data_IF_649921035812
#
_entry.id   IF_649921035812
#
_cell.length_a   1.000
_cell.length_b   1.000
_cell.length_c   1.000
_cell.angle_alpha   90.00
_cell.angle_beta   90.00
_cell.angle_gamma   90.00
#
_symmetry.space_group_name_H-M   'P 1'
#
loop_
_entity.id
_entity.type
_entity.pdbx_description
1 polymer ?
#
# COMPACT_ATOMS: atom_id res chain seq x y z
N UNK A 1 10.65 5.98 -33.42
CA UNK A 1 10.92 5.66 -32.17
C UNK A 1 11.90 4.37 -31.61
N UNK A 2 13.45 5.07 -31.29
CA UNK A 2 14.40 3.72 -30.87
C UNK A 2 13.95 2.71 -30.98
N UNK A 3 14.72 1.51 -30.73
CA UNK A 3 14.38 -0.05 -30.02
C UNK A 3 14.29 0.32 -28.81
N UNK A 4 15.97 0.84 -28.17
CA UNK A 4 15.62 1.20 -26.94
C UNK A 4 14.61 2.24 -26.13
N UNK A 5 14.46 3.16 -26.50
CA UNK A 5 12.70 3.25 -26.32
C UNK A 5 11.62 2.87 -25.89
N UNK A 6 11.34 1.81 -27.29
CA UNK A 6 10.63 1.21 -26.95
C UNK A 6 10.91 0.30 -25.58
N UNK A 7 11.54 -0.25 -25.74
CA UNK A 7 12.18 -1.20 -24.23
C UNK A 7 11.68 -0.45 -22.69
N UNK A 8 12.09 0.74 -23.46
CA UNK A 8 12.36 1.25 -21.80
C UNK A 8 10.99 1.55 -21.02
N UNK A 9 10.26 2.13 -22.30
CA UNK A 9 8.40 2.41 -21.93
C UNK A 9 7.68 0.89 -21.84
N UNK A 10 8.01 0.02 -22.30
CA UNK A 10 7.56 -1.24 -21.71
C UNK A 10 8.00 -1.55 -21.01
N UNK A 11 9.41 -1.58 -20.05
CA UNK A 11 9.81 -1.63 -19.10
C UNK A 11 8.72 -0.39 -17.36
N UNK A 12 8.66 0.42 -18.61
CA UNK A 12 8.06 1.38 -17.59
C UNK A 12 6.74 1.14 -16.96
N UNK A 13 5.88 0.61 -18.25
CA UNK A 13 4.33 -0.10 -18.06
C UNK A 13 4.10 -0.98 -17.21
N UNK A 14 5.40 -2.22 -17.37
CA UNK A 14 5.07 -2.95 -16.77
C UNK A 14 5.44 -2.68 -14.74
N UNK A 15 6.20 -2.21 -14.77
CA UNK A 15 6.98 -1.99 -13.37
C UNK A 15 5.33 -0.50 -12.63
N UNK A 16 5.01 -0.10 -13.90
CA UNK A 16 3.41 0.69 -13.32
C UNK A 16 2.37 -0.19 -12.76
N UNK A 17 2.62 -1.18 -13.35
CA UNK A 17 1.22 -2.58 -13.44
C UNK A 17 1.93 -2.74 -12.03
N UNK A 18 2.88 -3.13 -11.88
CA UNK A 18 3.87 -4.24 -11.15
C UNK A 18 3.13 -2.67 -9.52
N UNK A 19 3.37 -2.07 -9.59
CA UNK A 19 3.68 -0.81 -8.23
C UNK A 19 1.99 -0.44 -8.04
N UNK A 20 1.52 -0.63 -8.90
CA UNK A 20 0.07 -0.27 -8.64
C UNK A 20 -0.92 -1.88 -7.70
N UNK A 21 -0.15 -3.32 -7.88
CA UNK A 21 -1.11 -4.42 -7.41
C UNK A 21 -0.39 -4.48 -6.06
N UNK A 22 1.18 -3.95 -5.56
CA UNK A 22 1.91 -3.80 -4.47
C UNK A 22 0.49 -3.35 -3.30
N UNK A 23 -0.16 -2.49 -3.09
CA UNK A 23 -0.83 -2.13 -1.91
C UNK A 23 -1.70 -3.16 -1.50
N UNK A 24 -2.41 -3.62 -2.60
CA UNK A 24 -3.31 -4.76 -2.24
C UNK A 24 -2.34 -5.74 -1.58
N UNK A 25 -1.33 -6.14 -1.96
CA UNK A 25 -0.63 -7.33 -1.57
C UNK A 25 0.12 -7.07 0.08
N UNK A 26 0.22 -5.14 0.15
CA UNK A 26 0.65 -5.84 1.57
C UNK A 26 -0.70 -5.38 2.06
N UNK A 27 -1.48 -4.60 1.87
CA UNK A 27 -2.38 -4.56 2.70
C UNK A 27 -3.18 -5.99 3.26
N UNK A 28 -3.34 -6.73 1.94
CA UNK A 28 -3.79 -8.30 2.23
C UNK A 28 -3.14 -9.30 3.14
N UNK A 29 -1.36 -9.14 3.13
CA UNK A 29 -0.56 -9.60 4.24
C UNK A 29 -1.01 -9.10 5.73
N UNK A 30 -1.03 -7.62 5.57
CA UNK A 30 -1.03 -6.74 6.66
C UNK A 30 -2.10 -7.40 7.87
N UNK A 31 -3.59 -7.37 7.49
CA UNK A 31 -4.99 -7.89 7.57
C UNK A 31 -4.67 -9.23 8.17
N UNK A 32 -4.25 -10.08 7.22
CA UNK A 32 -3.78 -11.76 7.48
C UNK A 32 -3.17 -11.70 8.62
N UNK A 33 -1.83 -11.38 9.29
CA UNK A 33 -0.92 -11.38 10.35
C UNK A 33 -1.90 -10.85 11.65
N UNK A 34 -2.76 -9.91 11.37
CA UNK A 34 -3.57 -9.07 12.39
C UNK A 34 -4.58 -9.96 12.99
N UNK A 35 -5.14 -10.10 11.80
CA UNK A 35 -6.80 -11.45 11.90
C UNK A 35 -5.78 -12.82 12.59
N UNK A 36 -5.00 -13.16 12.33
CA UNK A 36 -4.40 -14.71 12.77
C UNK A 36 -3.80 -14.11 14.35
N UNK A 37 -3.25 -13.42 14.80
CA UNK A 37 -3.37 -12.81 16.08
C UNK A 37 -4.44 -12.50 16.63
N UNK A 38 -5.43 -11.77 16.28
CA UNK A 38 -6.74 -12.04 17.14
C UNK A 38 -7.41 -13.26 17.40
N UNK A 39 -7.19 -13.84 16.21
CA UNK A 39 -8.27 -15.22 15.78
C UNK A 39 -7.28 -16.08 17.14
N UNK A 40 -5.85 -16.16 17.48
CA UNK A 40 -5.32 -17.25 18.20
C UNK A 40 -5.46 -16.73 19.50
N UNK A 41 -5.44 -15.14 19.86
CA UNK A 41 -6.35 -14.66 21.46
C UNK A 41 -7.58 -15.13 21.70
N UNK A 42 -8.30 -14.56 20.92
CA UNK A 42 -9.32 -15.62 21.24
C UNK A 42 -10.05 -16.77 21.07
N UNK A 43 -8.93 -18.05 20.62
CA UNK A 43 -9.19 -19.60 20.77
C UNK A 43 -8.26 -19.61 21.81
N UNK A 44 -7.79 -18.79 22.49
CA UNK A 44 -6.74 -19.23 23.73
C UNK A 44 -7.75 -19.18 24.94
N UNK A 45 -8.42 -17.94 25.02
CA UNK A 45 -8.99 -17.16 25.81
C UNK A 45 -10.40 -17.98 26.21
N UNK A 46 -11.35 -18.28 25.09
CA UNK A 46 -12.96 -19.08 24.71
C UNK A 46 -12.56 -20.10 25.26
N UNK A 47 -11.24 -21.27 25.18
CA UNK A 47 -11.38 -22.76 24.87
C UNK A 47 -11.28 -23.16 26.63
N UNK A 48 -11.07 -22.48 27.43
CA UNK A 48 -10.47 -22.60 29.06
C UNK A 48 -11.37 -22.62 29.12
N UNK A 49 -12.56 -23.47 30.46
CA UNK A 49 -13.36 -23.93 31.28
C UNK A 49 -12.68 -23.05 33.04
N UNK A 50 -12.07 -22.65 32.81
CA UNK A 50 -10.67 -21.87 33.28
C UNK A 50 -10.73 -20.90 32.76
N UNK A 51 -10.97 -19.46 32.98
CA UNK A 51 -10.41 -18.09 31.89
C UNK A 51 -8.78 -17.83 32.06
N UNK A 52 -8.17 -18.50 31.04
CA UNK A 52 -7.00 -18.14 31.37
C UNK A 52 -6.29 -16.76 30.52
N UNK A 53 -6.62 -15.99 32.05
CA UNK A 53 -6.42 -14.61 31.22
C UNK A 53 -4.73 -14.34 31.23
N UNK A 54 -4.65 -13.84 29.56
CA UNK A 54 -3.80 -13.22 28.88
C UNK A 54 -2.76 -12.56 30.20
N UNK A 55 -1.83 -12.61 30.27
CA UNK A 55 -1.05 -11.77 31.36
C UNK A 55 -0.65 -9.96 30.40
N UNK A 56 -1.13 -9.14 31.40
CA UNK A 56 -0.85 -7.45 30.54
C UNK A 56 0.64 -6.96 29.84
N UNK A 57 1.65 -8.01 30.68
CA UNK A 57 2.92 -7.83 29.94
C UNK A 57 2.65 -8.83 28.34
N UNK A 58 2.05 -9.88 28.32
CA UNK A 58 1.72 -10.20 26.44
C UNK A 58 1.27 -9.48 26.04
N UNK A 59 0.02 -8.58 26.93
CA UNK A 59 -0.93 -8.16 25.65
C UNK A 59 -0.06 -6.48 25.31
N UNK A 60 0.78 -5.81 26.17
CA UNK A 60 1.76 -4.79 26.33
C UNK A 60 2.80 -5.03 24.63
N UNK A 61 3.33 -6.57 24.47
CA UNK A 61 3.80 -6.91 23.58
C UNK A 61 3.40 -7.10 22.07
N UNK A 62 2.23 -7.56 22.28
CA UNK A 62 1.46 -7.72 21.07
C UNK A 62 1.13 -6.46 20.89
N UNK A 63 0.40 -5.38 21.38
CA UNK A 63 0.58 -4.17 21.18
C UNK A 63 1.71 -3.19 20.44
N UNK A 64 2.96 -3.72 20.81
CA UNK A 64 3.85 -2.93 20.22
C UNK A 64 4.11 -3.98 19.02
N UNK A 65 4.10 -5.14 18.55
CA UNK A 65 4.13 -5.65 17.42
C UNK A 65 3.13 -5.21 16.73
N UNK A 66 2.15 -5.24 16.91
CA UNK A 66 1.02 -4.62 15.89
C UNK A 66 1.49 -2.82 15.77
N UNK A 67 1.74 -2.27 16.26
CA UNK A 67 2.46 -0.78 16.06
C UNK A 67 3.43 -1.15 15.31
N UNK A 68 4.29 -1.60 15.44
CA UNK A 68 5.53 -2.10 14.92
C UNK A 68 4.82 -2.36 13.26
N UNK A 69 4.12 -3.51 12.70
CA UNK A 69 3.57 -3.73 11.89
C UNK A 69 3.22 -2.21 11.17
N UNK A 70 2.18 -1.88 11.08
CA UNK A 70 1.36 -0.55 11.16
C UNK A 70 2.65 -0.19 10.32
N UNK A 71 3.65 0.32 11.05
CA UNK A 71 4.87 1.27 10.74
C UNK A 71 5.71 0.77 9.66
N UNK A 72 5.78 -0.65 9.84
CA UNK A 72 6.77 -0.95 9.08
C UNK A 72 5.57 -0.83 7.27
N UNK A 73 4.56 -1.69 7.34
CA UNK A 73 3.69 -2.21 6.14
C UNK A 73 3.35 -0.04 5.71
N UNK A 74 2.93 0.75 6.30
CA UNK A 74 3.12 2.51 6.31
C UNK A 74 4.14 2.25 5.32
N UNK A 75 5.77 1.80 5.61
CA UNK A 75 6.90 2.54 5.08
C UNK A 75 6.83 2.01 3.96
N UNK A 76 6.74 0.65 3.78
CA UNK A 76 6.55 -0.23 1.96
C UNK A 76 5.39 0.84 1.47
N UNK A 77 4.44 1.20 1.69
CA UNK A 77 3.18 1.53 0.86
C UNK A 77 3.50 2.99 0.37
N UNK A 78 4.48 3.88 1.46
CA UNK A 78 5.16 5.40 1.19
C UNK A 78 6.07 4.88 0.14
N UNK A 79 6.99 3.90 0.21
CA UNK A 79 8.18 3.50 -0.85
C UNK A 79 7.25 3.19 -1.89
N UNK A 80 6.72 2.46 -2.63
CA UNK A 80 5.95 1.95 -3.08
C UNK A 80 5.24 3.21 -4.07
N UNK A 81 4.59 4.38 -3.33
CA UNK A 81 4.13 5.21 -3.88
C UNK A 81 4.52 6.40 -4.53
N UNK A 82 5.72 6.45 -3.86
CA UNK A 82 6.75 7.30 -5.02
C UNK A 82 7.54 6.67 -5.67
N UNK A 83 7.53 5.32 -5.31
CA UNK A 83 8.21 4.28 -6.88
C UNK A 83 7.52 4.69 -7.91
N UNK A 84 5.39 4.50 -7.87
CA UNK A 84 4.97 4.63 -8.82
C UNK A 84 4.68 6.24 -9.10
N UNK A 85 5.09 7.12 -8.77
CA UNK A 85 4.68 8.54 -9.49
C UNK A 85 6.18 8.86 -10.02
N UNK A 86 7.33 7.96 -9.60
CA UNK A 86 8.69 8.14 -10.80
C UNK A 86 8.33 7.46 -11.82
N UNK A 87 8.03 5.80 -11.75
CA UNK A 87 7.73 5.44 -12.97
C UNK A 87 6.66 6.16 -13.88
N UNK A 88 5.43 6.48 -13.50
CA UNK A 88 4.68 7.42 -13.79
C UNK A 88 5.19 8.78 -14.58
N UNK A 89 5.79 9.71 -14.34
CA UNK A 89 6.57 11.01 -15.14
C UNK A 89 7.67 10.50 -15.81
N UNK A 90 8.20 9.41 -15.74
CA UNK A 90 9.19 8.93 -16.91
C UNK A 90 8.29 8.56 -18.24
N UNK A 91 7.20 7.82 -18.11
CA UNK A 91 5.88 7.88 -19.15
C UNK A 91 5.49 9.28 -19.30
N UNK A 92 5.01 10.14 -18.71
CA UNK A 92 4.76 11.81 -18.78
C UNK A 92 5.81 11.95 -19.91
N UNK A 93 7.26 12.20 -19.33
CA UNK A 93 8.46 12.57 -20.53
C UNK A 93 8.20 12.19 -21.61
N UNK A 94 8.18 10.75 -21.87
CA UNK A 94 7.70 10.04 -23.89
C UNK A 94 6.42 10.48 -24.32
N UNK A 95 5.37 10.80 -23.04
CA UNK A 95 4.04 11.19 -23.69
C UNK A 95 4.04 12.77 -24.36
N UNK A 96 5.04 13.70 -23.39
CA UNK A 96 5.13 14.98 -23.70
C UNK A 96 6.14 15.12 -25.65
N UNK A 97 7.16 14.17 -25.54
CA UNK A 97 8.08 14.18 -26.23
C UNK A 97 7.42 13.40 -27.31
N UNK A 98 6.14 12.62 -27.85
CA UNK A 98 5.78 12.13 -28.76
C UNK A 98 4.14 12.82 -28.93
N UNK A 99 3.97 14.02 -27.90
CA UNK A 99 2.45 14.72 -27.67
C UNK A 99 1.77 15.37 -29.13
N UNK A 100 2.44 15.53 -29.96
CA UNK A 100 2.09 16.07 -31.29
C UNK A 100 1.02 14.73 -32.23
N UNK A 101 2.10 13.68 -31.98
CA UNK A 101 1.89 12.60 -33.01
C UNK A 101 0.47 11.75 -32.07
N UNK A 102 0.72 11.71 -30.86
CA UNK A 102 -0.76 11.71 -29.90
C UNK A 102 -1.41 12.14 -30.15
N UNK A 103 -1.50 13.45 -30.26
CA UNK A 103 -2.48 14.49 -30.31
C UNK A 103 -3.47 14.30 -31.49
N UNK A 104 -2.61 13.95 -32.65
CA UNK A 104 -2.97 13.81 -34.15
C UNK A 104 -4.18 12.42 -34.07
N UNK A 105 -3.58 11.66 -33.04
CA UNK A 105 -4.23 10.27 -33.52
C UNK A 105 -5.56 10.16 -32.09
N UNK A 106 -5.61 10.42 -30.95
CA UNK A 106 -6.66 10.40 -30.10
C UNK A 106 -6.03 11.84 -29.44
N UNK A 107 -7.68 12.42 -29.46
CA UNK A 107 -8.03 13.20 -28.24
C UNK A 107 -7.95 12.65 -26.81
N UNK A 108 -6.33 13.10 -25.87
CA UNK A 108 -6.31 12.73 -25.02
C UNK A 108 -6.28 13.89 -24.14
N UNK A 109 -6.34 13.99 -22.41
CA UNK A 109 -6.54 14.90 -21.46
C UNK A 109 -5.37 16.00 -21.73
N UNK A 110 -4.88 17.07 -21.28
CA UNK A 110 -3.97 17.84 -20.83
C UNK A 110 -3.16 17.30 -19.72
N UNK A 111 -3.78 16.52 -18.42
CA UNK A 111 -3.45 16.30 -17.43
C UNK A 111 -2.73 15.06 -17.60
N UNK A 112 -2.92 14.53 -18.44
CA UNK A 112 -2.12 13.47 -19.15
C UNK A 112 -0.06 13.66 -19.23
N UNK A 113 0.31 14.86 -19.86
CA UNK A 113 0.99 15.46 -19.80
C UNK A 113 1.57 16.18 -18.66
N UNK A 114 1.03 16.50 -17.31
CA UNK A 114 1.27 17.01 -16.46
C UNK A 114 2.37 15.82 -15.28
N UNK A 115 3.96 16.92 -15.38
CA UNK A 115 4.78 16.37 -13.94
C UNK A 115 3.67 15.88 -12.74
N UNK A 116 4.41 14.29 -12.35
CA UNK A 116 3.90 14.53 -11.29
C UNK A 116 5.00 15.52 -9.88
N UNK A 117 4.66 16.14 -8.77
CA UNK A 117 5.48 15.90 -8.09
C UNK A 117 5.60 14.68 -6.84
N UNK A 118 6.65 14.18 -6.62
CA UNK A 118 7.06 13.21 -6.08
C UNK A 118 6.96 13.58 -4.25
N UNK A 119 5.68 13.61 -3.68
CA UNK A 119 5.18 13.88 -2.78
C UNK A 119 3.95 12.74 -2.19
N UNK A 120 4.09 12.35 -1.55
CA UNK A 120 2.81 11.85 -0.72
C UNK A 120 1.53 12.31 -0.61
N UNK A 121 1.48 13.71 -1.27
CA UNK A 121 0.28 14.34 -0.88
C UNK A 121 -0.53 14.04 -2.71
N UNK A 122 0.80 14.22 -3.85
CA UNK A 122 0.39 14.22 -4.89
C UNK A 122 -0.60 12.52 -5.54
N UNK A 123 -1.93 12.83 -6.47
CA UNK A 123 -2.62 11.36 -6.20
C UNK A 123 -2.99 10.78 -4.82
N UNK A 124 -3.18 11.58 -3.52
CA UNK A 124 -3.04 10.85 -2.64
C UNK A 124 -3.80 9.59 -2.11
N UNK A 125 -5.05 9.89 -2.29
CA UNK A 125 -6.51 9.02 -2.86
C UNK A 125 -6.43 8.18 -2.35
N UNK A 126 -5.48 7.18 -3.55
CA UNK A 126 -5.51 6.01 -4.24
C UNK A 126 -4.47 5.53 -2.85
N UNK A 127 -3.18 6.26 -2.25
CA UNK A 127 -2.82 5.49 -1.18
C UNK A 127 -3.38 5.36 -0.02
N UNK A 128 -4.02 6.87 0.23
CA UNK A 128 -4.56 7.58 1.55
C UNK A 128 -5.61 6.13 2.25
N UNK A 129 -6.55 5.49 0.79
CA UNK A 129 -7.23 4.59 1.17
C UNK A 129 -6.59 3.42 1.44
N UNK A 130 -5.53 2.68 1.19
CA UNK A 130 -5.17 1.38 1.65
C UNK A 130 -4.62 1.52 3.30
N UNK A 131 -4.19 3.54 3.56
CA UNK A 131 -3.38 3.41 4.80
C UNK A 131 -4.57 3.57 5.83
N UNK A 132 -5.81 4.03 5.02
CA UNK A 132 -6.78 4.43 6.33
C UNK A 132 -7.52 2.82 6.71
N UNK A 133 -7.60 1.74 5.48
CA UNK A 133 -7.61 0.39 6.20
C UNK A 133 -7.29 -0.39 7.15
N UNK A 134 -5.10 0.11 6.63
CA UNK A 134 -4.75 -0.54 7.70
C UNK A 134 -5.15 -0.33 9.18
N UNK A 135 -5.17 1.23 9.31
CA UNK A 135 -5.26 1.92 10.49
C UNK A 135 -6.68 1.03 11.53
N UNK A 136 -7.71 1.03 10.33
CA UNK A 136 -8.75 0.28 10.82
C UNK A 136 -8.72 -0.74 11.55
N UNK A 137 -7.91 -1.38 11.00
CA UNK A 137 -7.51 -3.04 11.18
C UNK A 137 -6.49 -3.05 12.20
N UNK A 138 -5.64 -2.40 12.41
CA UNK A 138 -4.73 -2.03 13.49
C UNK A 138 -5.63 -1.71 14.97
N UNK A 139 -6.70 -0.55 15.01
CA UNK A 139 -7.70 -0.30 16.11
C UNK A 139 -8.46 -1.97 15.98
N UNK A 140 -8.89 -1.95 15.21
CA UNK A 140 -9.99 -3.44 15.71
C UNK A 140 -8.92 -4.61 16.51
N UNK A 141 -7.81 -4.62 16.13
CA UNK A 141 -6.87 -6.11 16.45
C UNK A 141 -6.13 -5.43 17.87
N UNK A 142 -5.84 -3.96 18.31
CA UNK A 142 -5.68 -3.63 19.33
C UNK A 142 -7.06 -3.71 20.34
N UNK A 143 -8.13 -3.75 19.79
CA UNK A 143 -9.70 -3.63 20.56
C UNK A 143 -9.94 -5.07 20.65
N UNK A 144 -9.37 -6.29 20.02
CA UNK A 144 -9.28 -7.26 20.69
C UNK A 144 -8.04 -8.08 21.40
N UNK A 145 -7.24 -7.81 21.24
CA UNK A 145 -6.52 -7.81 22.12
C UNK A 145 -6.02 -7.14 23.65
N UNK A 146 -7.18 -6.22 23.97
CA UNK A 146 -7.19 -5.78 25.34
C UNK A 146 -8.64 -5.99 25.90
N UNK A 147 -9.36 -6.72 24.95
CA UNK A 147 -11.26 -7.18 24.90
C UNK A 147 -10.54 -8.77 25.46
N UNK A 148 -9.88 -9.24 25.25
CA UNK A 148 -9.07 -10.97 24.89
C UNK A 148 -8.62 -11.51 26.34
#
# INVERSE_FOLDING_TARGET
MDDLDKYILEQVKIEVEHTRSWPTKILAFYVAINAGIVTALFTITGRSANTLHVPCFAKVLITVAILGLLVWAAVLLQKNHKTYLRHRNIQVQFQKANSEEIKKRFTVPDDWFLDNELSLSTRGWGWSFYFYIMLLVTVFGLAGVWIS
#
